data_IF_874442397572
#
_entry.id   IF_874442397572
#
_cell.length_a   1.000
_cell.length_b   1.000
_cell.length_c   1.000
_cell.angle_alpha   90.00
_cell.angle_beta   90.00
_cell.angle_gamma   90.00
#
_symmetry.space_group_name_H-M   'P 1'
#
loop_
_entity.id
_entity.type
_entity.pdbx_description
1 polymer ?
#
# COMPACT_ATOMS: atom_id res chain seq x y z
N UNK A 1 -2.84 13.78 17.97
CA UNK A 1 -3.06 13.49 19.93
C UNK A 1 -3.00 12.25 19.77
N UNK A 2 -1.64 12.02 20.06
CA UNK A 2 -1.47 10.26 19.90
C UNK A 2 -1.93 9.78 21.27
N UNK A 3 -2.95 8.56 20.22
CA UNK A 3 -3.41 7.45 20.75
C UNK A 3 -2.60 6.44 21.77
N UNK A 4 -2.51 6.36 22.70
CA UNK A 4 -1.51 5.58 23.78
C UNK A 4 -2.52 4.23 24.13
N UNK A 5 -2.38 3.12 23.17
CA UNK A 5 -2.60 1.51 23.72
C UNK A 5 -2.01 1.46 24.82
N UNK A 6 -1.94 2.27 25.71
CA UNK A 6 -1.18 1.62 27.56
C UNK A 6 -2.72 1.50 27.92
N UNK A 7 -3.54 -0.21 28.25
CA UNK A 7 -3.84 -0.12 29.32
C UNK A 7 -3.45 0.03 30.63
N UNK A 8 -4.07 0.24 32.02
CA UNK A 8 -4.11 0.91 33.35
C UNK A 8 -3.09 -0.86 33.91
N UNK A 9 -2.30 -0.80 34.85
CA UNK A 9 -2.16 -1.33 35.46
C UNK A 9 -0.28 -2.66 35.80
N UNK A 10 0.38 -2.77 36.38
CA UNK A 10 0.97 -2.40 37.63
C UNK A 10 2.42 -2.05 37.66
N UNK A 11 2.98 -1.19 37.92
CA UNK A 11 4.54 -0.82 38.45
C UNK A 11 5.30 -1.41 39.34
N UNK A 12 6.14 -1.97 38.33
CA UNK A 12 7.50 -2.20 38.74
C UNK A 12 9.02 -2.96 37.89
N UNK A 13 10.08 -3.00 38.45
CA UNK A 13 11.19 -1.45 38.13
C UNK A 13 11.75 -1.49 37.20
N UNK A 14 12.42 -0.76 36.39
CA UNK A 14 14.05 -0.72 35.33
C UNK A 14 14.36 -1.30 35.39
N UNK A 15 14.46 -2.72 34.26
CA UNK A 15 15.55 -3.19 33.70
C UNK A 15 15.87 -2.22 32.91
N UNK A 16 17.27 -1.59 33.26
CA UNK A 16 18.51 -1.17 32.28
C UNK A 16 19.31 -1.67 31.66
N UNK A 17 19.18 -2.55 31.21
CA UNK A 17 19.07 -3.84 29.96
C UNK A 17 18.53 -3.90 28.58
N UNK A 18 18.84 -2.34 28.03
CA UNK A 18 18.98 -2.27 26.62
C UNK A 18 20.31 -3.05 26.08
N UNK A 19 20.06 -4.56 25.99
CA UNK A 19 20.95 -5.35 25.40
C UNK A 19 21.30 -4.18 23.95
N UNK A 20 22.71 -4.07 23.54
CA UNK A 20 23.60 -3.08 22.43
C UNK A 20 23.01 -3.95 20.88
N UNK A 21 21.74 -4.43 20.87
CA UNK A 21 21.30 -5.37 19.96
C UNK A 21 21.70 -4.79 18.60
N UNK A 22 22.42 -4.16 18.23
CA UNK A 22 22.91 -3.61 17.18
C UNK A 22 24.53 -4.80 16.56
N UNK A 23 25.17 -5.31 17.45
CA UNK A 23 26.44 -5.77 17.73
C UNK A 23 26.34 -7.25 17.01
N UNK A 24 24.86 -7.77 16.97
CA UNK A 24 24.65 -9.27 16.81
C UNK A 24 24.35 -9.57 14.88
N UNK A 25 23.84 -8.55 14.58
CA UNK A 25 23.00 -8.70 13.45
C UNK A 25 24.24 -8.78 11.93
N UNK A 26 25.63 -8.28 12.39
CA UNK A 26 26.56 -8.60 11.54
C UNK A 26 26.97 -9.85 10.79
N UNK A 27 26.33 -10.72 11.68
CA UNK A 27 26.80 -12.12 10.74
C UNK A 27 24.96 -12.57 10.52
N UNK A 28 24.29 -11.90 10.75
CA UNK A 28 22.83 -12.47 10.31
C UNK A 28 22.47 -13.50 9.08
N UNK A 29 22.31 -14.62 8.99
CA UNK A 29 22.13 -15.60 7.72
C UNK A 29 20.69 -14.55 7.25
N UNK A 30 20.03 -13.97 7.86
CA UNK A 30 18.57 -13.75 7.43
C UNK A 30 19.14 -12.92 6.18
N UNK A 31 20.03 -12.03 5.77
CA UNK A 31 20.01 -11.06 4.80
C UNK A 31 20.88 -11.84 3.94
N UNK A 32 21.29 -13.15 3.47
CA UNK A 32 21.92 -13.81 2.34
C UNK A 32 21.55 -13.54 1.01
N UNK A 33 20.22 -13.44 0.84
CA UNK A 33 19.53 -13.49 -0.05
C UNK A 33 19.58 -12.19 -0.62
N UNK A 34 20.12 -11.11 -0.14
CA UNK A 34 20.45 -9.87 -0.44
C UNK A 34 21.94 -9.54 -1.06
N UNK A 35 22.76 -10.19 -0.51
CA UNK A 35 24.15 -10.65 -0.54
C UNK A 35 24.05 -11.32 -1.88
N UNK A 36 23.36 -12.58 -1.98
CA UNK A 36 23.33 -13.21 -3.31
C UNK A 36 23.44 -11.78 -4.52
N UNK A 37 22.41 -11.25 -4.46
CA UNK A 37 21.60 -10.35 -5.06
C UNK A 37 23.26 -9.71 -5.79
N UNK A 38 24.40 -8.96 -4.85
CA UNK A 38 24.93 -7.94 -4.84
C UNK A 38 24.85 -6.81 -3.87
N UNK A 39 23.68 -7.18 -3.11
CA UNK A 39 22.90 -5.78 -2.19
C UNK A 39 23.81 -6.25 -1.03
N UNK A 40 24.44 -4.53 -0.50
CA UNK A 40 25.43 -4.43 0.73
C UNK A 40 24.56 -4.09 1.95
N UNK A 41 23.73 -4.79 2.61
CA UNK A 41 22.16 -4.32 3.74
C UNK A 41 22.92 -3.62 4.54
N UNK A 42 24.21 -3.75 5.22
CA UNK A 42 24.41 -2.97 6.25
C UNK A 42 23.89 -1.67 6.50
N UNK A 43 23.83 -0.75 5.62
CA UNK A 43 23.81 0.51 5.67
C UNK A 43 22.12 0.80 5.35
N UNK A 44 21.47 -0.53 4.93
CA UNK A 44 20.02 -0.74 4.47
C UNK A 44 19.28 -0.85 6.32
N UNK A 45 20.03 -1.54 7.01
CA UNK A 45 19.18 -2.15 7.93
C UNK A 45 18.36 -1.01 8.85
N UNK A 46 16.88 -0.67 9.09
CA UNK A 46 16.71 0.30 10.22
C UNK A 46 17.50 -0.05 11.49
N UNK A 47 17.79 1.12 11.95
CA UNK A 47 18.32 1.44 13.11
C UNK A 47 17.18 1.83 14.01
N UNK A 48 16.03 2.56 13.83
CA UNK A 48 15.26 3.33 14.54
C UNK A 48 13.72 1.69 14.30
N UNK A 49 13.33 2.18 15.53
CA UNK A 49 11.54 1.41 15.52
C UNK A 49 10.74 1.97 14.26
N UNK A 50 11.37 3.34 13.95
CA UNK A 50 10.52 3.63 12.22
C UNK A 50 11.08 3.16 11.19
N UNK A 51 10.15 2.89 10.20
CA UNK A 51 11.02 2.65 8.58
C UNK A 51 11.24 4.11 8.65
N UNK A 52 12.27 3.98 7.83
CA UNK A 52 12.86 5.04 7.67
C UNK A 52 11.75 5.91 6.15
N UNK A 53 11.59 7.75 6.28
CA UNK A 53 10.98 8.28 5.10
C UNK A 53 12.06 7.47 3.59
N UNK A 54 11.05 7.53 2.64
CA UNK A 54 12.40 7.19 0.94
C UNK A 54 12.78 8.53 0.70
N UNK A 55 13.86 8.23 0.31
CA UNK A 55 14.51 9.56 -0.22
C UNK A 55 15.69 8.96 -1.53
N UNK A 56 15.62 10.41 -2.61
CA UNK A 56 16.39 9.87 -3.58
C UNK A 56 18.42 9.30 -3.41
N UNK A 57 18.22 9.08 -2.28
CA UNK A 57 19.82 8.36 -1.88
C UNK A 57 19.70 7.16 -1.65
N UNK A 58 18.69 6.65 -1.93
CA UNK A 58 18.42 5.44 -1.48
C UNK A 58 18.50 4.29 -2.65
N UNK A 59 19.15 2.69 -1.98
CA UNK A 59 19.63 1.75 -3.31
C UNK A 59 18.41 2.04 -3.93
N UNK A 60 19.14 2.07 -5.19
CA UNK A 60 18.48 1.96 -6.75
C UNK A 60 18.79 0.62 -7.00
N UNK A 61 17.98 0.05 -7.42
CA UNK A 61 17.65 -1.71 -7.85
C UNK A 61 17.84 -1.75 -9.35
N UNK A 62 18.66 -2.50 -9.74
CA UNK A 62 19.32 -3.03 -10.97
C UNK A 62 17.81 -3.52 -11.68
N UNK A 63 17.73 -3.79 -12.99
CA UNK A 63 16.61 -4.66 -13.36
C UNK A 63 16.86 -5.87 -12.91
N UNK A 64 18.12 -6.42 -12.70
CA UNK A 64 18.36 -8.44 -12.43
C UNK A 64 17.31 -8.03 -10.76
N UNK A 65 17.72 -7.16 -9.93
CA UNK A 65 17.17 -7.17 -8.84
C UNK A 65 15.79 -6.93 -8.08
N UNK A 66 15.37 -6.03 -9.47
CA UNK A 66 13.73 -5.93 -9.49
C UNK A 66 13.34 -6.72 -9.75
N UNK A 67 13.59 -7.61 -10.77
CA UNK A 67 12.87 -9.17 -11.18
C UNK A 67 13.21 -9.91 -10.01
N UNK A 68 14.06 -9.87 -9.03
CA UNK A 68 14.19 -10.80 -7.91
C UNK A 68 13.33 -10.70 -7.18
N UNK A 69 13.23 -9.44 -6.39
CA UNK A 69 12.54 -8.81 -5.43
C UNK A 69 11.41 -8.52 -5.39
N UNK A 70 11.01 -7.77 -6.43
CA UNK A 70 9.85 -6.90 -6.53
C UNK A 70 8.50 -8.03 -7.28
N UNK A 71 9.07 -8.77 -7.86
CA UNK A 71 8.23 -9.64 -8.25
C UNK A 71 6.92 -10.67 -7.36
N UNK A 72 5.26 -9.81 -7.14
CA UNK A 72 4.16 -10.40 -6.45
C UNK A 72 4.59 -9.05 -5.36
N UNK A 73 5.49 -8.10 -5.20
CA UNK A 73 5.21 -7.06 -4.18
C UNK A 73 4.25 -5.83 -5.06
N UNK A 74 4.16 -5.58 -6.71
CA UNK A 74 4.05 -4.90 -7.31
C UNK A 74 3.14 -5.35 -8.29
N UNK A 75 3.91 -6.04 -9.07
CA UNK A 75 2.85 -7.03 -9.91
C UNK A 75 3.34 -8.72 -10.08
N UNK A 76 2.42 -9.17 -10.60
CA UNK A 76 2.67 -10.79 -10.50
C UNK A 76 3.88 -11.08 -11.34
N UNK A 77 4.32 -10.04 -12.43
CA UNK A 77 5.38 -10.90 -13.19
C UNK A 77 6.03 -9.67 -14.26
N UNK A 78 6.19 -8.66 -14.26
CA UNK A 78 6.74 -7.91 -14.73
C UNK A 78 8.39 -7.65 -14.80
N UNK A 79 8.67 -7.25 -15.88
CA UNK A 79 9.85 -6.36 -16.55
C UNK A 79 9.70 -5.14 -16.05
N UNK A 80 9.36 -4.40 -14.97
CA UNK A 80 9.38 -3.11 -14.53
C UNK A 80 10.20 -2.34 -15.96
N UNK A 81 8.97 -1.50 -15.98
CA UNK A 81 9.03 -0.36 -17.08
C UNK A 81 10.60 0.44 -17.28
N UNK A 82 11.69 0.17 -18.50
CA UNK A 82 12.49 1.23 -18.45
C UNK A 82 12.56 2.50 -18.03
N UNK A 83 11.25 3.19 -18.16
CA UNK A 83 11.10 4.58 -17.18
C UNK A 83 10.70 4.24 -15.76
N UNK A 84 10.35 2.94 -15.16
CA UNK A 84 10.15 3.16 -13.61
C UNK A 84 11.65 2.82 -13.17
N UNK A 85 11.62 3.40 -11.96
CA UNK A 85 12.93 3.19 -10.53
C UNK A 85 12.26 2.46 -9.32
N UNK A 86 12.72 1.80 -8.84
CA UNK A 86 12.27 0.97 -7.64
C UNK A 86 13.86 1.10 -6.94
N UNK A 87 13.52 1.46 -5.47
CA UNK A 87 14.43 1.34 -4.63
C UNK A 87 14.51 0.59 -3.41
N UNK A 88 15.42 -0.21 -2.59
CA UNK A 88 15.59 -0.47 -1.50
C UNK A 88 15.57 0.73 -0.31
N UNK A 89 14.42 0.48 0.10
CA UNK A 89 14.16 2.11 1.23
C UNK A 89 15.14 1.35 2.66
N UNK A 90 14.97 0.14 2.75
CA UNK A 90 14.85 -0.41 4.55
C UNK A 90 14.96 -1.94 4.20
N UNK A 91 15.76 -2.57 5.54
CA UNK A 91 15.33 -3.96 5.48
C UNK A 91 15.89 -4.13 7.37
N UNK A 92 14.64 -5.17 7.24
CA UNK A 92 14.64 -5.41 9.19
C UNK A 92 14.52 -6.65 8.94
N UNK A 93 15.31 -7.21 10.12
CA UNK A 93 15.27 -8.28 10.49
C UNK A 93 13.82 -8.63 11.42
N UNK A 94 12.98 -9.62 11.50
CA UNK A 94 12.06 -9.70 12.06
C UNK A 94 12.00 -10.98 12.81
N UNK A 95 12.75 -12.16 12.30
CA UNK A 95 13.21 -13.29 13.00
C UNK A 95 14.32 -13.68 12.11
N UNK A 96 14.78 -15.16 12.82
CA UNK A 96 15.54 -15.97 12.16
C UNK A 96 15.53 -16.37 10.30
N UNK A 97 13.91 -16.13 10.25
CA UNK A 97 13.58 -16.63 8.98
C UNK A 97 12.87 -15.68 8.24
N UNK A 98 13.05 -14.62 8.67
CA UNK A 98 12.11 -13.29 8.29
C UNK A 98 12.48 -12.21 8.28
N UNK A 99 12.57 -11.55 7.18
CA UNK A 99 13.01 -10.35 6.76
C UNK A 99 11.76 -9.92 6.29
N UNK A 100 11.87 -8.24 6.61
CA UNK A 100 10.98 -7.03 6.29
C UNK A 100 11.28 -6.31 5.17
N UNK A 101 11.42 -6.04 3.76
CA UNK A 101 12.12 -5.02 3.10
C UNK A 101 11.14 -3.56 2.89
N UNK A 102 11.38 -2.32 2.84
CA UNK A 102 10.68 -1.37 2.44
C UNK A 102 11.09 -0.71 0.60
N UNK A 103 10.30 -0.39 -0.16
CA UNK A 103 10.36 -0.36 -1.43
C UNK A 103 9.99 1.28 -1.76
N UNK A 104 10.53 2.14 -2.64
CA UNK A 104 10.23 2.73 -3.34
C UNK A 104 9.91 2.47 -4.33
N UNK A 105 8.91 3.07 -5.29
CA UNK A 105 8.44 3.04 -6.57
C UNK A 105 8.24 4.38 -7.09
N UNK A 106 8.94 4.55 -8.22
CA UNK A 106 8.70 5.63 -9.14
C UNK A 106 8.01 5.01 -10.43
N UNK A 107 7.21 5.72 -10.76
CA UNK A 107 6.34 5.64 -12.06
C UNK A 107 6.12 6.89 -12.66
N UNK A 108 6.15 7.51 -13.41
CA UNK A 108 5.47 8.68 -14.00
C UNK A 108 5.67 9.71 -12.56
N UNK A 109 4.55 10.42 -12.44
CA UNK A 109 4.69 11.48 -11.25
C UNK A 109 3.90 10.32 -9.74
N UNK A 110 4.10 9.41 -9.97
CA UNK A 110 3.79 8.50 -8.84
C UNK A 110 4.42 7.50 -8.21
N UNK A 111 4.61 7.77 -6.60
CA UNK A 111 5.88 7.72 -5.54
C UNK A 111 5.06 6.75 -4.88
N UNK A 112 5.19 5.32 -4.77
CA UNK A 112 4.35 4.90 -4.30
C UNK A 112 5.42 4.17 -3.30
N UNK A 113 5.44 3.49 -2.06
CA UNK A 113 5.69 2.87 -0.79
C UNK A 113 5.00 1.62 -0.64
N UNK A 114 5.97 0.73 -0.76
CA UNK A 114 5.62 -1.14 -0.13
C UNK A 114 6.14 -1.62 0.69
N UNK A 115 5.97 -2.43 1.30
CA UNK A 115 6.50 -3.40 2.64
C UNK A 115 6.25 -4.68 2.17
N UNK A 116 7.38 -5.78 2.28
CA UNK A 116 7.16 -6.99 1.68
C UNK A 116 8.13 -7.97 2.44
N UNK A 117 7.73 -8.89 2.85
CA UNK A 117 8.38 -10.07 3.72
C UNK A 117 8.75 -10.80 3.33
N UNK A 118 9.59 -11.45 3.08
CA UNK A 118 10.58 -12.70 2.18
C UNK A 118 11.32 -13.82 3.41
N UNK A 119 11.67 -14.94 3.26
CA UNK A 119 12.25 -15.42 3.87
C UNK A 119 13.69 -15.44 3.36
N UNK A 120 14.58 -16.52 4.11
CA UNK A 120 16.01 -16.19 4.12
C UNK A 120 16.28 -17.02 2.67
N UNK A 121 15.08 -17.25 1.99
CA UNK A 121 15.90 -18.04 0.59
C UNK A 121 15.59 -16.91 -0.69
N UNK A 122 14.90 -15.49 0.30
CA UNK A 122 14.37 -14.57 -0.76
C UNK A 122 13.30 -14.85 -1.57
N UNK A 123 12.33 -15.69 -1.11
CA UNK A 123 11.08 -15.47 -1.32
C UNK A 123 9.99 -14.90 -1.01
N UNK A 124 9.31 -14.37 -1.69
CA UNK A 124 8.09 -13.31 -1.33
C UNK A 124 7.41 -14.37 -0.46
N UNK A 125 7.07 -14.15 0.52
CA UNK A 125 5.89 -14.56 1.98
C UNK A 125 4.70 -13.57 1.45
N UNK A 126 4.62 -12.50 1.81
CA UNK A 126 4.08 -11.72 1.88
C UNK A 126 3.92 -9.83 1.82
N UNK A 127 2.75 -9.26 0.89
CA UNK A 127 3.73 -7.81 0.77
C UNK A 127 2.43 -6.86 1.25
N UNK A 128 2.42 -5.97 1.09
CA UNK A 128 1.51 -4.50 1.39
C UNK A 128 1.93 -3.36 0.51
N UNK A 129 0.81 -2.44 -0.30
CA UNK A 129 0.75 -1.51 -0.68
C UNK A 129 0.95 -0.43 1.16
N UNK A 130 1.81 0.09 0.97
CA UNK A 130 2.42 1.41 2.39
C UNK A 130 1.73 2.67 2.18
N UNK A 131 1.27 2.76 1.37
CA UNK A 131 1.03 4.74 0.77
C UNK A 131 1.62 5.46 -0.38
N UNK A 132 1.46 6.51 -0.43
CA UNK A 132 2.64 7.27 -0.70
C UNK A 132 2.54 8.09 -0.27
N UNK A 133 3.31 9.91 -0.43
CA UNK A 133 3.54 10.95 0.37
C UNK A 133 4.17 10.57 1.98
N UNK A 134 5.35 9.91 1.94
CA UNK A 134 6.25 9.71 3.02
C UNK A 134 6.68 10.58 3.32
N UNK A 135 7.24 11.67 2.86
CA UNK A 135 7.38 12.71 2.71
C UNK A 135 6.38 13.90 2.59
N UNK A 136 6.19 14.76 3.72
CA UNK A 136 5.08 15.38 3.51
C UNK A 136 4.74 16.28 2.32
N UNK A 137 3.95 15.64 1.73
CA UNK A 137 3.49 16.48 0.44
C UNK A 137 2.77 17.84 1.04
N UNK A 138 3.06 19.30 -0.14
CA UNK A 138 2.70 20.41 0.43
C UNK A 138 1.63 20.48 -1.40
N UNK A 139 0.85 19.51 -1.58
CA UNK A 139 -0.37 20.22 -2.88
C UNK A 139 -0.87 21.68 -2.33
N UNK A 140 -0.47 22.47 -3.39
CA UNK A 140 -0.88 24.23 -3.28
C UNK A 140 -1.95 24.25 -4.35
N UNK A 141 -3.34 24.41 -3.49
CA UNK A 141 -4.39 24.76 -4.22
C UNK A 141 -4.37 26.28 -4.17
N UNK A 142 -4.67 27.21 -5.03
CA UNK A 142 -5.25 28.61 -4.68
C UNK A 142 -6.74 29.17 -4.67
N UNK A 143 -7.58 28.73 -3.57
CA UNK A 143 -8.42 29.33 -3.59
C UNK A 143 -9.16 30.68 -3.83
N UNK A 144 -8.54 31.60 -3.36
CA UNK A 144 -8.33 33.18 -3.46
C UNK A 144 -7.13 33.59 -3.79
N UNK A 145 -6.81 35.28 -4.07
CA UNK A 145 -5.90 35.95 -4.20
C UNK A 145 -4.97 36.26 -3.03
N UNK A 146 -6.11 36.06 -1.48
CA UNK A 146 -5.68 36.43 -0.03
C UNK A 146 -5.25 34.82 1.15
N UNK A 147 -5.38 33.23 -0.02
CA UNK A 147 -5.63 32.17 0.73
C UNK A 147 -5.68 31.26 -0.01
N UNK A 148 -4.32 30.56 0.28
CA UNK A 148 -3.79 28.94 -0.47
C UNK A 148 -4.53 27.74 0.67
N UNK A 149 -4.67 26.95 -0.61
CA UNK A 149 -5.06 25.63 0.51
C UNK A 149 -3.65 24.89 0.47
N UNK A 150 -3.10 23.81 1.62
CA UNK A 150 -2.09 22.99 1.26
C UNK A 150 -2.78 21.65 1.37
N UNK A 151 -2.65 20.76 0.92
CA UNK A 151 -2.69 19.69 1.63
C UNK A 151 -1.99 19.15 1.82
N UNK A 152 -1.40 18.30 3.34
CA UNK A 152 -0.65 17.40 4.00
C UNK A 152 -0.90 16.34 4.38
N UNK A 153 -0.05 15.73 3.60
CA UNK A 153 -0.26 14.07 3.28
C UNK A 153 1.00 13.53 4.07
N UNK A 154 1.03 12.48 5.11
CA UNK A 154 1.98 11.89 5.96
C UNK A 154 1.98 10.53 6.01
N UNK A 155 2.84 9.48 6.00
CA UNK A 155 2.76 8.08 6.04
C UNK A 155 3.70 7.69 7.29
N UNK A 156 3.45 6.63 8.16
CA UNK A 156 4.52 6.42 8.98
C UNK A 156 4.25 5.29 9.36
N UNK A 157 5.15 3.97 9.53
CA UNK A 157 5.13 2.63 10.09
C UNK A 157 6.42 2.76 10.81
N UNK A 158 5.45 2.43 12.25
CA UNK A 158 6.29 2.72 13.56
C UNK A 158 6.28 1.34 14.44
N UNK A 159 7.44 0.36 14.54
CA UNK A 159 7.42 -1.19 15.12
C UNK A 159 7.07 -0.92 16.79
N UNK A 160 5.97 -1.61 17.91
CA UNK A 160 6.03 -1.62 18.72
C UNK A 160 6.52 -2.79 19.80
N UNK A 161 6.89 -3.33 18.65
CA UNK A 161 7.58 -4.32 18.76
C UNK A 161 8.44 -5.00 17.79
N UNK A 162 9.37 -6.34 17.37
CA UNK A 162 10.02 -6.71 16.48
C UNK A 162 9.46 -7.24 15.22
N UNK A 163 8.35 -7.57 15.87
CA UNK A 163 7.23 -8.21 14.28
C UNK A 163 5.84 -7.71 14.71
N UNK A 164 5.69 -6.82 15.06
CA UNK A 164 4.21 -5.58 15.47
C UNK A 164 4.34 -4.04 15.14
N UNK A 165 3.88 -3.58 14.31
CA UNK A 165 4.02 -2.62 14.00
C UNK A 165 2.55 -1.70 13.73
N UNK A 166 2.43 -0.45 14.04
CA UNK A 166 1.09 0.56 13.81
C UNK A 166 1.49 1.24 12.12
N UNK A 167 0.89 1.18 11.39
CA UNK A 167 0.86 2.00 10.33
C UNK A 167 -0.34 3.39 10.84
N UNK A 168 0.31 4.23 10.09
CA UNK A 168 -0.36 5.63 10.69
C UNK A 168 -0.25 6.77 9.24
N UNK A 169 -1.29 6.93 8.81
CA UNK A 169 -1.57 7.78 7.68
C UNK A 169 -2.27 8.89 8.08
N UNK A 170 -1.46 10.07 8.11
CA UNK A 170 -2.24 11.01 8.22
C UNK A 170 -2.84 11.91 6.75
N UNK A 171 -4.05 12.73 7.38
CA UNK A 171 -4.26 13.61 6.18
C UNK A 171 -4.94 15.20 6.83
N UNK A 172 -3.86 16.55 6.53
CA UNK A 172 -4.60 17.62 6.77
C UNK A 172 -4.69 18.22 5.38
N UNK A 173 -5.74 19.14 5.45
CA UNK A 173 -6.17 20.75 4.52
C UNK A 173 -5.50 21.96 5.77
N UNK A 174 -5.49 22.89 5.13
CA UNK A 174 -4.30 23.65 6.07
C UNK A 174 -5.18 25.12 5.24
N UNK A 175 -5.21 25.69 5.61
CA UNK A 175 -5.76 27.40 4.51
C UNK A 175 -4.38 28.10 5.24
N UNK A 176 -3.73 28.53 4.57
CA UNK A 176 -2.51 29.50 4.83
C UNK A 176 -3.35 30.95 3.98
N UNK A 177 -3.26 32.15 5.00
CA UNK A 177 -3.24 33.12 4.59
C UNK A 177 -2.12 34.43 4.41
N UNK A 178 -1.86 34.06 3.26
CA UNK A 178 -0.69 35.35 2.20
C UNK A 178 -0.64 36.26 2.62
N UNK A 179 -1.56 36.74 3.59
CA UNK A 179 -1.42 38.62 3.76
C UNK A 179 -0.93 38.76 5.12
N UNK A 180 -1.64 37.06 6.50
CA UNK A 180 -1.22 37.56 7.18
C UNK A 180 0.18 36.41 8.08
N UNK A 181 0.18 35.19 7.17
CA UNK A 181 1.68 34.03 7.31
C UNK A 181 0.79 33.43 8.54
N UNK A 182 -0.34 33.35 8.42
CA UNK A 182 -1.22 32.64 9.31
C UNK A 182 -2.00 30.91 8.71
N UNK A 183 -1.25 29.91 9.32
CA UNK A 183 -2.05 28.01 8.92
C UNK A 183 -3.35 28.24 10.18
N UNK A 184 -4.46 27.78 9.15
CA UNK A 184 -5.27 26.92 9.50
C UNK A 184 -5.79 26.00 9.43
N UNK A 185 -5.53 25.11 10.30
CA UNK A 185 -6.21 23.70 9.93
C UNK A 185 -7.92 23.48 9.50
N UNK A 186 -8.09 22.99 8.40
CA UNK A 186 -9.30 22.96 8.20
C UNK A 186 -9.98 21.86 7.89
N UNK A 187 -9.03 20.55 7.90
CA UNK A 187 -9.55 19.20 8.05
C UNK A 187 -8.45 18.79 8.69
N UNK A 188 -8.57 17.27 9.27
CA UNK A 188 -7.64 16.54 9.71
C UNK A 188 -8.62 14.91 9.92
N UNK A 189 -7.71 14.17 9.29
CA UNK A 189 -7.87 12.73 9.02
C UNK A 189 -6.82 11.61 9.81
N UNK A 190 -6.94 11.03 10.60
CA UNK A 190 -5.90 9.84 10.90
C UNK A 190 -6.17 8.65 11.11
N UNK A 191 -5.77 7.65 10.66
CA UNK A 191 -6.33 6.19 9.98
C UNK A 191 -4.97 5.47 10.60
N UNK A 192 -5.13 4.86 11.69
CA UNK A 192 -4.09 4.11 12.20
C UNK A 192 -4.78 2.19 11.80
N UNK A 193 -3.70 1.84 11.87
CA UNK A 193 -3.88 0.20 11.47
C UNK A 193 -2.28 -0.27 12.89
N UNK A 194 -3.32 -1.57 13.28
CA UNK A 194 -2.19 -2.19 13.98
C UNK A 194 -2.07 -3.63 13.21
N UNK A 195 -0.50 -3.94 12.87
CA UNK A 195 -0.33 -5.46 12.32
C UNK A 195 0.80 -5.85 13.19
N UNK A 196 0.92 -7.56 12.60
CA UNK A 196 1.39 -8.46 13.15
C UNK A 196 2.26 -8.98 12.29
N UNK A 197 2.95 -9.46 12.22
CA UNK A 197 4.53 -10.29 11.38
C UNK A 197 4.45 -11.65 12.22
N UNK A 198 3.60 -12.56 11.54
CA UNK A 198 3.91 -14.27 12.19
C UNK A 198 4.72 -14.41 12.43
N UNK A 199 4.93 -15.06 12.55
CA UNK A 199 6.38 -16.42 12.74
C UNK A 199 6.87 -16.43 11.25
N UNK A 200 5.68 -16.98 10.38
CA UNK A 200 5.58 -17.43 8.74
C UNK A 200 5.81 -16.10 8.02
N UNK A 201 6.12 -15.20 8.52
CA UNK A 201 6.83 -13.80 7.74
C UNK A 201 4.73 -12.97 7.13
N UNK A 202 4.15 -14.13 7.40
CA UNK A 202 2.73 -13.48 6.93
C UNK A 202 2.24 -12.16 7.93
N UNK A 203 1.96 -10.84 7.37
CA UNK A 203 0.93 -9.62 7.98
C UNK A 203 -0.44 -9.71 8.05
N UNK A 204 -0.75 -9.83 9.07
CA UNK A 204 -1.87 -9.69 9.99
C UNK A 204 -2.13 -8.44 10.52
N UNK A 205 -3.32 -7.87 9.94
CA UNK A 205 -3.88 -6.69 11.50
C UNK A 205 -4.61 -7.24 12.54
N UNK A 206 -3.62 -6.76 13.59
CA UNK A 206 -4.17 -7.89 14.69
C UNK A 206 -5.45 -6.50 15.22
N UNK A 207 -5.14 -5.61 14.74
CA UNK A 207 -6.50 -4.29 15.58
C UNK A 207 -6.92 -3.29 14.50
N UNK A 208 -8.55 -3.45 13.61
CA UNK A 208 -8.67 -2.89 12.45
C UNK A 208 -8.74 -1.39 12.69
N UNK A 209 -8.72 -0.58 11.84
CA UNK A 209 -8.67 0.86 11.74
C UNK A 209 -9.42 1.38 12.97
N UNK A 210 -8.45 2.41 13.99
CA UNK A 210 -8.96 3.27 14.46
C UNK A 210 -8.73 5.17 13.48
N UNK A 211 -9.86 5.39 13.26
CA UNK A 211 -10.12 6.98 12.75
C UNK A 211 -10.07 7.77 13.93
N UNK A 212 -9.45 8.68 13.62
CA UNK A 212 -9.61 10.19 14.48
C UNK A 212 -9.91 11.73 13.59
N UNK A 213 -10.80 12.23 13.44
CA UNK A 213 -11.10 13.34 12.59
C UNK A 213 -11.36 14.27 13.46
N UNK A 214 -11.29 15.39 13.30
CA UNK A 214 -11.52 16.37 13.42
C UNK A 214 -12.15 17.28 12.83
N UNK A 215 -13.15 17.85 13.39
CA UNK A 215 -14.37 18.45 12.42
C UNK A 215 -14.34 19.79 11.46
N UNK A 216 -14.02 19.69 10.50
CA UNK A 216 -14.23 20.92 9.56
C UNK A 216 -14.44 20.79 7.96
N UNK A 217 -14.21 21.71 7.14
CA UNK A 217 -15.20 21.91 5.67
C UNK A 217 -13.43 21.27 4.94
N UNK A 218 -13.49 19.81 4.26
CA UNK A 218 -13.37 19.56 3.31
C UNK A 218 -13.35 20.14 1.69
N UNK A 219 -12.20 20.58 1.26
CA UNK A 219 -12.20 21.43 0.20
C UNK A 219 -11.87 21.19 -1.08
N UNK A 220 -10.54 20.12 -0.97
CA UNK A 220 -9.63 19.50 -2.66
C UNK A 220 -10.32 19.06 -3.81
N UNK A 221 -11.99 18.99 -3.54
CA UNK A 221 -12.83 18.77 -4.62
C UNK A 221 -13.85 19.18 -4.89
N UNK A 222 -13.78 20.32 -5.83
CA UNK A 222 -14.21 21.78 -5.95
C UNK A 222 -15.63 20.65 -6.82
N UNK A 223 -16.52 19.92 -6.41
CA UNK A 223 -17.94 19.22 -6.80
C UNK A 223 -18.32 18.75 -5.80
N UNK A 224 -17.64 18.43 -4.81
CA UNK A 224 -18.57 17.41 -3.55
C UNK A 224 -18.39 18.22 -2.29
N UNK A 225 -19.34 18.71 -1.57
CA UNK A 225 -19.66 19.16 -0.30
C UNK A 225 -19.83 17.79 0.62
N UNK A 226 -20.54 16.66 0.08
CA UNK A 226 -21.13 15.47 0.81
C UNK A 226 -19.84 14.62 1.76
N UNK A 227 -20.00 14.79 2.75
CA UNK A 227 -19.60 13.80 3.92
C UNK A 227 -19.40 12.05 3.31
N UNK A 228 -20.52 11.82 2.46
CA UNK A 228 -20.57 10.28 2.17
C UNK A 228 -19.67 10.19 1.45
N UNK A 229 -19.67 10.92 0.07
CA UNK A 229 -18.23 10.93 -0.53
C UNK A 229 -16.78 10.61 -0.04
N UNK A 230 -16.79 11.29 1.03
CA UNK A 230 -15.31 11.04 1.74
C UNK A 230 -15.10 10.21 3.17
N UNK A 231 -15.91 9.80 2.93
CA UNK A 231 -16.11 8.13 4.04
C UNK A 231 -15.84 7.35 3.14
N UNK A 232 -16.23 6.77 1.66
CA UNK A 232 -16.26 6.24 0.70
C UNK A 232 -14.40 6.44 -0.12
N UNK A 233 -14.19 7.37 -0.17
CA UNK A 233 -12.98 7.47 -0.79
C UNK A 233 -11.61 6.92 0.57
N UNK A 234 -12.29 7.68 2.06
CA UNK A 234 -11.71 7.01 2.66
C UNK A 234 -11.22 5.33 3.17
N UNK A 235 -12.39 4.79 2.91
CA UNK A 235 -12.97 3.25 3.02
C UNK A 235 -11.81 2.68 1.83
N UNK A 236 -11.74 3.35 0.23
CA UNK A 236 -10.99 2.92 -0.79
C UNK A 236 -9.26 3.22 -0.09
N UNK A 237 -9.11 4.09 0.33
CA UNK A 237 -7.72 4.06 0.48
C UNK A 237 -7.64 3.26 2.03
N UNK A 238 -8.63 3.11 2.72
CA UNK A 238 -7.86 1.78 4.00
C UNK A 238 -8.24 0.45 3.74
N UNK A 239 -9.16 0.18 2.31
CA UNK A 239 -8.86 -1.05 1.58
C UNK A 239 -7.28 -1.70 1.03
N UNK A 240 -7.18 0.03 0.40
CA UNK A 240 -5.64 -0.55 -0.89
C UNK A 240 -4.20 -0.90 0.25
N UNK A 241 -4.29 -0.91 1.50
CA UNK A 241 -3.67 -0.96 2.52
C UNK A 241 -3.17 -2.29 3.40
N UNK A 242 -4.53 -2.78 2.58
CA UNK A 242 -4.50 -4.89 3.54
C UNK A 242 -3.55 -5.38 2.68
N UNK A 243 -3.08 -6.27 3.69
CA UNK A 243 -1.62 -7.29 3.51
C UNK A 243 -2.22 -7.85 1.71
N UNK A 244 -1.74 -8.56 1.32
CA UNK A 244 -2.21 -9.30 0.41
C UNK A 244 -2.59 -10.33 0.41
N UNK A 245 -1.79 -11.05 1.44
CA UNK A 245 -2.57 -12.46 2.11
C UNK A 245 -3.67 -12.25 2.57
N UNK A 246 -4.15 -11.32 3.07
CA UNK A 246 -5.78 -11.50 3.52
C UNK A 246 -6.91 -11.95 2.64
N UNK A 247 -7.63 -12.89 2.95
CA UNK A 247 -8.52 -13.90 2.42
C UNK A 247 -9.52 -12.68 2.19
N UNK A 248 -9.92 -11.86 3.04
CA UNK A 248 -11.08 -11.52 3.43
C UNK A 248 -11.13 -10.24 2.70
N UNK A 249 -10.37 -9.61 2.57
CA UNK A 249 -10.21 -8.17 1.70
C UNK A 249 -10.75 -8.12 0.23
N UNK A 250 -11.15 -8.82 -0.89
CA UNK A 250 -11.92 -9.11 -2.01
C UNK A 250 -13.67 -9.29 -1.63
N UNK A 251 -13.80 -9.69 -0.42
CA UNK A 251 -15.22 -9.77 0.21
C UNK A 251 -15.59 -8.05 0.27
N UNK A 252 -14.49 -7.19 1.13
CA UNK A 252 -14.76 -5.77 1.61
C UNK A 252 -14.71 -4.96 0.49
N UNK A 253 -13.71 -5.38 -0.98
CA UNK A 253 -13.78 -4.45 -2.26
C UNK A 253 -15.37 -4.55 -2.49
N UNK A 254 -15.46 -5.67 -2.57
CA UNK A 254 -16.90 -6.41 -3.74
C UNK A 254 -17.84 -5.45 -2.79
N UNK A 255 -17.58 -5.54 -1.95
CA UNK A 255 -19.12 -5.07 -0.51
C UNK A 255 -19.20 -3.50 -1.11
N UNK A 256 -17.66 -3.11 -1.13
CA UNK A 256 -17.54 -1.49 -1.70
C UNK A 256 -17.77 -1.06 -2.78
N UNK A 257 -17.73 -1.51 -3.70
CA UNK A 257 -17.84 -1.70 -4.91
C UNK A 257 -18.77 -1.56 -5.40
N UNK A 258 -20.53 -2.30 -4.65
CA UNK A 258 -21.53 -1.72 -4.97
C UNK A 258 -22.09 -0.47 -4.29
N UNK A 259 -21.66 -0.03 -3.68
CA UNK A 259 -21.77 1.91 -2.90
C UNK A 259 -21.07 2.32 -3.03
N UNK A 260 -20.39 2.17 -4.35
CA UNK A 260 -19.53 3.35 -4.65
C UNK A 260 -20.48 3.91 -6.03
N UNK A 261 -20.28 5.62 -6.43
CA UNK A 261 -20.82 5.62 -7.21
C UNK A 261 -20.65 7.07 -8.21
N UNK A 262 -21.20 7.97 -9.27
CA UNK A 262 -20.40 8.09 -9.93
C UNK A 262 -19.01 9.38 -9.79
N UNK A 263 -19.22 9.89 -8.32
CA UNK A 263 -18.08 10.63 -7.99
C UNK A 263 -16.92 9.94 -7.65
N UNK A 264 -16.91 8.46 -6.86
CA UNK A 264 -15.67 7.66 -6.35
C UNK A 264 -15.58 6.15 -7.05
N UNK A 265 -16.05 6.84 -8.33
CA UNK A 265 -15.61 5.69 -9.41
C UNK A 265 -14.57 5.56 -9.93
N UNK A 266 -13.99 6.10 -10.72
CA UNK A 266 -12.63 6.15 -10.80
C UNK A 266 -11.79 6.51 -9.98
N UNK A 267 -11.60 6.45 -8.57
CA UNK A 267 -10.59 6.43 -7.43
C UNK A 267 -11.16 4.60 -7.01
N UNK A 268 -12.13 4.22 -7.09
CA UNK A 268 -12.12 2.68 -7.02
C UNK A 268 -11.75 1.94 -8.12
N UNK A 269 -11.95 2.16 -8.85
CA UNK A 269 -11.35 1.85 -9.86
C UNK A 269 -9.88 1.39 -10.09
N UNK A 270 -9.34 2.51 -10.08
CA UNK A 270 -7.38 2.95 -9.93
C UNK A 270 -6.70 2.18 -9.12
N UNK A 271 -7.39 2.09 -7.60
CA UNK A 271 -7.16 2.09 -6.70
C UNK A 271 -6.51 0.03 -6.64
N UNK A 272 -8.02 -0.05 -7.08
CA UNK A 272 -8.12 -1.91 -6.70
C UNK A 272 -7.43 -2.58 -8.09
N UNK A 273 -7.07 -1.89 -9.29
CA UNK A 273 -6.19 -2.23 -10.14
C UNK A 273 -5.15 -1.92 -9.66
N UNK A 274 -4.80 -1.04 -9.69
CA UNK A 274 -2.95 -1.07 -9.58
C UNK A 274 -2.68 -1.34 -7.95
N UNK A 275 -3.38 -1.67 -6.77
CA UNK A 275 -3.23 -1.94 -5.24
C UNK A 275 -3.13 -3.09 -5.13
N UNK A 276 -4.62 -4.15 -5.99
CA UNK A 276 -4.94 -4.85 -5.52
C UNK A 276 -4.97 -6.24 -6.71
N UNK A 277 -5.32 -5.86 -8.20
CA UNK A 277 -5.22 -6.54 -8.91
C UNK A 277 -3.96 -7.08 -9.74
N UNK A 278 -3.46 -6.07 -9.91
CA UNK A 278 -1.45 -5.94 -10.67
C UNK A 278 -0.64 -7.03 -9.55
N UNK A 279 -0.70 -6.47 -8.02
CA UNK A 279 0.15 -7.75 -7.65
C UNK A 279 -0.35 -9.15 -7.44
N UNK A 280 -1.68 -9.21 -7.49
CA UNK A 280 -2.19 -10.72 -7.12
C UNK A 280 -3.16 -11.02 -8.12
N UNK A 281 -3.07 -10.87 -9.49
CA UNK A 281 -4.11 -11.06 -10.63
C UNK A 281 -4.69 -12.74 -10.80
N UNK A 282 -3.89 -13.47 -10.35
CA UNK A 282 -4.59 -15.13 -10.52
C UNK A 282 -5.20 -15.01 -9.14
N UNK A 283 -5.20 -14.60 -7.99
CA UNK A 283 -6.15 -14.54 -6.90
C UNK A 283 -7.44 -13.56 -7.11
N UNK A 284 -7.16 -12.24 -7.74
CA UNK A 284 -8.56 -11.76 -7.84
C UNK A 284 -9.26 -11.97 -9.07
N UNK A 285 -8.65 -12.97 -10.50
CA UNK A 285 -9.35 -13.61 -11.02
C UNK A 285 -10.08 -15.18 -10.35
N UNK A 286 -9.68 -15.54 -9.70
CA UNK A 286 -9.56 -16.86 -8.98
C UNK A 286 -11.24 -16.34 -8.49
N UNK A 287 -11.47 -15.55 -7.61
CA UNK A 287 -11.86 -15.12 -6.85
C UNK A 287 -13.60 -14.27 -7.05
N UNK A 288 -13.39 -13.33 -8.00
CA UNK A 288 -13.90 -12.88 -9.45
C UNK A 288 -15.03 -14.11 -10.50
N UNK A 289 -14.32 -15.05 -10.58
CA UNK A 289 -15.11 -16.54 -11.33
C UNK A 289 -15.89 -17.21 -10.55
N UNK A 290 -15.58 -17.24 -9.38
CA UNK A 290 -16.29 -17.95 -7.90
C UNK A 290 -16.78 -17.43 -7.14
N UNK A 291 -17.30 -16.10 -7.66
CA UNK A 291 -18.42 -15.26 -7.41
C UNK A 291 -19.27 -15.01 -8.13
N UNK A 292 -19.39 -14.79 -9.45
CA UNK A 292 -19.54 -14.15 -10.75
C UNK A 292 -21.22 -14.21 -10.87
N UNK A 293 -21.85 -15.27 -9.99
CA UNK A 293 -23.02 -15.33 -9.76
C UNK A 293 -24.00 -14.46 -8.94
N UNK A 294 -23.04 -13.73 -8.17
CA UNK A 294 -24.17 -12.90 -6.89
C UNK A 294 -23.40 -12.16 -6.58
N UNK A 295 -22.03 -11.34 -6.49
CA UNK A 295 -21.74 -10.15 -6.03
C UNK A 295 -20.14 -9.28 -6.77
N UNK A 296 -19.60 -9.89 -7.99
CA UNK A 296 -18.03 -9.56 -8.43
C UNK A 296 -18.30 -8.39 -9.49
N UNK A 297 -19.59 -8.58 -9.53
CA UNK A 297 -19.77 -7.46 -10.79
C UNK A 297 -18.74 -5.90 -10.92
N UNK A 298 -19.00 -5.83 -9.57
CA UNK A 298 -18.35 -4.60 -8.81
C UNK A 298 -16.80 -4.57 -9.15
N UNK A 299 -16.35 -5.55 -8.81
CA UNK A 299 -15.27 -6.09 -9.40
C UNK A 299 -14.61 -6.01 -10.84
N UNK A 300 -15.61 -6.61 -11.68
CA UNK A 300 -15.31 -6.89 -12.97
C UNK A 300 -15.32 -5.29 -13.73
N UNK A 301 -15.60 -4.26 -13.50
CA UNK A 301 -15.76 -3.24 -13.64
C UNK A 301 -14.47 -2.34 -14.03
N UNK A 302 -13.57 -2.72 -12.92
CA UNK A 302 -12.16 -1.99 -12.91
C UNK A 302 -11.25 -3.02 -14.20
N UNK A 303 -11.25 -3.87 -14.26
CA UNK A 303 -10.80 -5.01 -15.18
C UNK A 303 -11.26 -4.49 -16.42
N UNK A 304 -12.65 -4.06 -16.64
CA UNK A 304 -13.16 -4.17 -18.40
C UNK A 304 -12.85 -2.65 -18.53
N UNK A 305 -12.51 -1.85 -17.72
CA UNK A 305 -12.05 -0.47 -17.87
C UNK A 305 -11.00 -0.35 -18.28
N UNK A 306 -10.05 -1.25 -17.85
CA UNK A 306 -8.49 -1.12 -18.11
C UNK A 306 -8.40 -2.25 -19.07
N UNK A 307 -8.70 -3.22 -19.59
CA UNK A 307 -8.65 -3.91 -20.49
C UNK A 307 -9.14 -3.24 -21.75
N UNK A 308 -10.31 -2.55 -21.66
CA UNK A 308 -10.66 -1.58 -23.06
C UNK A 308 -9.66 -0.70 -23.62
N UNK A 309 -9.53 0.26 -22.19
CA UNK A 309 -9.06 1.85 -22.33
C UNK A 309 -7.15 1.63 -22.95
N UNK A 310 -6.80 0.47 -22.05
CA UNK A 310 -5.39 0.42 -21.75
C UNK A 310 -4.34 -0.49 -22.34
N UNK A 311 -3.52 -0.50 -23.87
CA UNK A 311 -3.14 -1.58 -24.21
C UNK A 311 -2.12 -2.64 -23.23
N UNK A 312 -1.54 -1.67 -22.42
CA UNK A 312 -0.44 -2.44 -21.51
C UNK A 312 -1.47 -3.25 -20.55
N UNK A 313 -2.18 -2.89 -19.89
CA UNK A 313 -3.02 -3.50 -18.95
C UNK A 313 -3.34 -4.64 -19.22
N UNK A 314 -4.33 -4.41 -20.68
CA UNK A 314 -5.07 -5.39 -21.71
C UNK A 314 -3.94 -6.32 -21.94
N UNK A 315 -2.49 -6.24 -22.22
CA UNK A 315 -1.71 -7.35 -22.20
C UNK A 315 -1.11 -8.31 -20.82
N UNK A 316 -1.19 -7.12 -19.64
CA UNK A 316 -1.23 -8.16 -18.45
C UNK A 316 -2.50 -8.64 -17.57
N UNK A 317 -3.59 -8.08 -18.20
CA UNK A 317 -5.13 -9.24 -17.85
C UNK A 317 -4.62 -10.37 -18.40
N UNK A 318 -4.57 -10.18 -19.93
CA UNK A 318 -4.94 -11.84 -20.83
C UNK A 318 -3.11 -12.71 -20.27
N UNK A 319 -2.01 -12.47 -20.06
CA UNK A 319 -1.26 -12.85 -19.22
C UNK A 319 -1.66 -13.58 -18.01
N UNK A 320 -2.41 -13.06 -17.21
CA UNK A 320 -2.97 -13.69 -16.01
C UNK A 320 -3.97 -14.24 -16.27
N UNK A 321 -4.93 -14.47 -17.30
CA UNK A 321 -5.71 -15.50 -17.87
C UNK A 321 -4.83 -16.61 -17.90
N UNK A 322 -4.33 -16.60 -19.21
CA UNK A 322 -3.74 -17.65 -19.50
C UNK A 322 -2.70 -18.45 -18.35
N UNK A 323 -2.30 -17.92 -17.30
CA UNK A 323 -1.85 -18.41 -16.25
C UNK A 323 -2.79 -19.28 -14.66
N UNK A 324 -4.24 -19.25 -15.37
CA UNK A 324 -4.84 -19.81 -14.60
C UNK A 324 -5.20 -21.21 -15.44
N UNK A 325 -5.35 -22.44 -14.68
CA UNK A 325 -5.27 -23.92 -14.55
C UNK A 325 -6.82 -24.50 -14.91
N UNK A 326 -7.59 -23.93 -14.80
CA UNK A 326 -8.81 -24.21 -14.88
C UNK A 326 -9.37 -23.69 -15.95
N UNK A 327 -9.92 -24.77 -17.02
CA UNK A 327 -10.50 -24.42 -18.60
C UNK A 327 -11.74 -23.86 -18.59
N UNK A 328 -12.74 -23.98 -17.44
CA UNK A 328 -13.89 -23.27 -17.44
C UNK A 328 -14.00 -21.84 -16.92
N UNK A 329 -12.85 -21.62 -16.15
CA UNK A 329 -12.22 -20.21 -15.64
C UNK A 329 -11.60 -19.48 -16.94
N UNK A 330 -10.85 -20.22 -17.99
CA UNK A 330 -10.33 -19.93 -18.97
C UNK A 330 -11.86 -19.20 -19.79
N UNK A 331 -12.72 -20.70 -20.13
CA UNK A 331 -13.43 -19.97 -21.12
C UNK A 331 -14.07 -18.44 -20.52
N UNK A 332 -14.74 -18.88 -19.59
CA UNK A 332 -15.06 -17.47 -18.78
C UNK A 332 -14.59 -16.83 -18.96
N UNK A 333 -13.56 -16.13 -18.70
CA UNK A 333 -12.87 -15.09 -19.12
C UNK A 333 -12.08 -14.45 -20.36
N UNK A 334 -12.35 -15.66 -21.62
CA UNK A 334 -12.39 -15.39 -22.85
C UNK A 334 -14.04 -15.02 -23.42
N UNK A 335 -15.04 -15.52 -22.71
CA UNK A 335 -16.18 -14.66 -23.20
C UNK A 335 -16.33 -13.03 -22.75
N UNK A 336 -15.84 -12.83 -21.47
CA UNK A 336 -15.64 -11.27 -21.10
C UNK A 336 -15.00 -10.50 -21.12
N UNK A 337 -13.63 -11.20 -21.94
CA UNK A 337 -13.17 -10.32 -22.79
C UNK A 337 -13.37 -9.93 -24.06
N UNK A 338 -14.19 -10.72 -24.61
CA UNK A 338 -14.80 -10.46 -25.85
C UNK A 338 -16.02 -9.75 -25.74
N UNK A 339 -16.15 -9.51 -24.50
CA UNK A 339 -17.76 -8.53 -23.81
C UNK A 339 -16.65 -6.95 -23.67
N UNK A 340 -16.17 -7.00 -23.06
CA UNK A 340 -15.39 -5.62 -23.27
C UNK A 340 -14.62 -5.11 -24.31
N UNK A 341 -14.51 -5.72 -25.04
CA UNK A 341 -14.02 -5.37 -26.68
C UNK A 341 -15.20 -4.49 -27.28
N UNK A 342 -16.53 -5.51 -26.87
CA UNK A 342 -17.66 -5.16 -28.15
C UNK A 342 -18.83 -4.25 -27.53
N UNK A 343 -18.69 -3.53 -25.97
CA UNK A 343 -19.55 -2.65 -25.49
C UNK A 343 -18.75 -1.08 -25.82
N UNK A 344 -17.85 -1.05 -25.98
CA UNK A 344 -17.20 0.47 -26.91
C UNK A 344 -18.04 0.98 -27.93
#
# INVERSE_FOLDING_TARGET
>A
MCISCKGKSNTSPSNDNKHDSITEINDSKSFEFLRKLGIEEESLIAKDDSLPAPSDRDYLLTAKEQGALLKGVITSNFNLSDTASAYLVSVRQINDNVVLCQYKYLFSDLEDVYIATYNTDGVLIDAMYAGNCWDKSDLIDNPSDSTELICAEHTLIYFIADHEFTYNYEYKEIEHNINTDEDTATYSKTVSMCCNIEMNGKIVISLPEADAYEEGVFRLWSGSDSKEEWDLIGKIQTLTHYPYSDESVLDKWDSLGNSVDGATAESFIFNFFNYVFMPQPEKVLKYIYENREYKSLSLTMPLGFYYTYTPQSRKNIDAAIARLDNPAMLAYYREMTELWLSND
#
